data_IF_225547868030
#
_entry.id   IF_225547868030
#
_cell.length_a   1.000
_cell.length_b   1.000
_cell.length_c   1.000
_cell.angle_alpha   90.00
_cell.angle_beta   90.00
_cell.angle_gamma   90.00
#
_symmetry.space_group_name_H-M   'P 1'
#
loop_
_entity.id
_entity.type
_entity.pdbx_description
1 polymer ?
#
# COMPACT_ATOMS: atom_id res chain seq x y z
N UNK A 1 57.07 -37.84 26.51
CA UNK A 1 56.73 -36.53 27.11
C UNK A 1 56.31 -35.75 25.58
N UNK A 2 57.53 -35.47 24.76
CA UNK A 2 57.08 -34.80 23.13
C UNK A 2 55.93 -35.78 22.18
N UNK A 3 55.73 -36.70 22.33
CA UNK A 3 55.01 -37.42 21.32
C UNK A 3 53.46 -37.53 21.92
N UNK A 4 53.08 -37.25 23.16
CA UNK A 4 51.87 -36.98 23.94
C UNK A 4 51.42 -35.69 23.34
N UNK A 5 52.25 -34.61 23.23
CA UNK A 5 52.19 -33.20 22.98
C UNK A 5 51.73 -33.39 21.48
N UNK A 6 52.74 -33.90 20.67
CA UNK A 6 52.05 -34.01 19.13
C UNK A 6 50.63 -34.81 18.74
N UNK A 7 50.39 -35.27 19.43
CA UNK A 7 48.46 -36.25 19.38
C UNK A 7 47.94 -35.07 19.82
N UNK A 8 48.35 -34.44 21.13
CA UNK A 8 47.20 -33.48 21.40
C UNK A 8 47.26 -32.27 20.18
N UNK A 9 48.27 -31.77 19.76
CA UNK A 9 48.63 -30.85 18.70
C UNK A 9 47.74 -30.98 17.30
N UNK A 10 47.78 -31.93 16.63
CA UNK A 10 47.14 -32.56 16.07
C UNK A 10 46.00 -32.58 16.28
N UNK A 11 45.27 -33.49 16.65
CA UNK A 11 44.00 -33.73 17.47
C UNK A 11 42.83 -32.07 17.47
N UNK A 12 43.56 -31.53 17.80
CA UNK A 12 43.06 -29.96 17.90
C UNK A 12 43.03 -29.29 16.59
N UNK A 13 43.52 -29.46 15.68
CA UNK A 13 44.07 -29.05 14.45
C UNK A 13 43.07 -29.49 13.67
N UNK A 14 43.03 -31.05 14.09
CA UNK A 14 41.68 -32.15 13.25
C UNK A 14 40.50 -31.26 13.26
N UNK A 15 40.12 -30.75 14.64
CA UNK A 15 38.90 -30.81 15.17
C UNK A 15 38.69 -28.92 14.20
N UNK A 16 40.01 -28.57 14.52
CA UNK A 16 39.74 -27.10 14.57
C UNK A 16 38.77 -26.66 12.54
N UNK A 17 39.97 -27.57 11.75
CA UNK A 17 39.85 -28.10 10.42
C UNK A 17 38.20 -28.26 10.08
N UNK A 18 37.85 -29.60 11.48
CA UNK A 18 36.74 -29.75 10.79
C UNK A 18 35.66 -28.68 11.01
N UNK A 19 35.39 -28.08 11.92
CA UNK A 19 34.54 -27.24 12.21
C UNK A 19 34.65 -26.00 11.15
N UNK A 20 35.87 -25.56 10.80
CA UNK A 20 36.08 -24.70 9.82
C UNK A 20 35.35 -25.33 7.65
N UNK A 21 35.25 -26.70 7.94
CA UNK A 21 34.62 -27.16 6.55
C UNK A 21 33.30 -27.01 7.10
N UNK A 22 32.51 -27.65 8.52
CA UNK A 22 31.31 -27.56 8.90
C UNK A 22 30.71 -25.97 8.29
N UNK A 23 31.21 -25.24 9.18
CA UNK A 23 30.62 -23.92 8.28
C UNK A 23 31.10 -23.02 6.89
N UNK A 24 31.59 -23.65 6.48
CA UNK A 24 31.72 -23.38 4.68
C UNK A 24 30.69 -24.40 4.31
N UNK A 25 30.53 -25.48 4.56
CA UNK A 25 29.35 -25.76 3.41
C UNK A 25 27.75 -25.31 4.27
N UNK A 26 27.41 -24.87 5.56
CA UNK A 26 26.69 -24.56 5.97
C UNK A 26 26.16 -22.88 5.30
N UNK A 27 27.36 -22.12 5.07
CA UNK A 27 27.21 -21.14 4.51
C UNK A 27 27.01 -21.12 2.78
N UNK A 28 27.55 -22.41 2.22
CA UNK A 28 27.19 -22.71 0.69
C UNK A 28 25.87 -23.07 0.75
N UNK A 29 25.27 -24.03 1.30
CA UNK A 29 23.88 -24.32 1.42
C UNK A 29 23.14 -23.11 1.46
N UNK A 30 22.97 -21.99 2.59
CA UNK A 30 22.15 -21.20 2.74
C UNK A 30 22.50 -20.13 1.63
N UNK A 31 23.58 -19.47 1.12
CA UNK A 31 23.69 -18.88 0.02
C UNK A 31 22.96 -19.52 -1.24
N UNK A 32 22.90 -20.54 -1.78
CA UNK A 32 21.88 -21.77 -2.50
C UNK A 32 20.68 -21.41 -2.28
N UNK A 33 20.34 -21.73 -1.17
CA UNK A 33 18.93 -21.62 -0.70
C UNK A 33 18.35 -20.06 -1.07
N UNK A 34 19.26 -19.09 -0.63
CA UNK A 34 18.38 -18.11 -0.74
C UNK A 34 18.81 -17.86 -2.46
N UNK A 35 19.50 -17.70 -3.25
CA UNK A 35 19.90 -17.66 -4.58
C UNK A 35 18.08 -18.73 -5.33
N UNK A 36 17.93 -19.97 -4.57
CA UNK A 36 16.67 -20.49 -5.60
C UNK A 36 15.57 -19.82 -4.94
N UNK A 37 15.36 -19.20 -3.67
CA UNK A 37 14.46 -18.38 -2.75
C UNK A 37 14.07 -17.01 -4.15
N UNK A 38 14.74 -16.30 -4.22
CA UNK A 38 15.16 -14.98 -4.80
C UNK A 38 14.68 -15.13 -6.48
N UNK A 39 14.64 -16.34 -7.21
CA UNK A 39 14.90 -16.92 -8.71
C UNK A 39 13.33 -17.13 -8.24
N UNK A 40 12.89 -18.14 -7.36
CA UNK A 40 11.40 -18.02 -7.01
C UNK A 40 10.52 -17.20 -7.01
N UNK A 41 10.55 -16.15 -6.26
CA UNK A 41 10.00 -15.01 -5.97
C UNK A 41 10.43 -13.91 -7.11
N UNK A 42 11.31 -13.75 -8.28
CA UNK A 42 11.47 -13.32 -9.48
C UNK A 42 10.10 -13.79 -10.61
N UNK A 43 10.04 -15.33 -10.89
CA UNK A 43 9.16 -16.10 -11.77
C UNK A 43 7.95 -15.92 -11.00
N UNK A 44 7.85 -15.84 -9.74
CA UNK A 44 6.01 -15.81 -9.48
C UNK A 44 6.07 -14.28 -9.42
N UNK A 45 6.52 -12.96 -9.41
CA UNK A 45 6.10 -11.93 -9.27
C UNK A 45 6.45 -11.37 -10.71
N UNK A 46 6.95 -12.11 -11.76
CA UNK A 46 7.12 -11.64 -13.55
C UNK A 46 5.62 -11.14 -13.80
N UNK A 47 5.20 -10.19 -14.77
CA UNK A 47 4.21 -9.82 -14.80
C UNK A 47 3.40 -10.83 -16.05
N UNK A 48 2.14 -11.01 -16.12
CA UNK A 48 2.08 -12.20 -17.32
C UNK A 48 1.13 -11.05 -18.50
N UNK A 49 1.11 -11.50 -19.57
CA UNK A 49 0.49 -11.12 -20.25
C UNK A 49 -0.86 -11.47 -19.96
N UNK A 50 -2.23 -11.10 -20.85
CA UNK A 50 -3.45 -11.58 -21.08
C UNK A 50 -3.80 -10.80 -22.11
N UNK A 51 -4.97 -11.49 -22.45
CA UNK A 51 -6.12 -11.48 -23.74
C UNK A 51 -7.13 -11.87 -23.34
N UNK A 52 -8.20 -10.08 -23.20
CA UNK A 52 -9.78 -10.10 -23.15
C UNK A 52 -10.51 -10.42 -24.12
N UNK A 53 -11.51 -10.69 -24.37
CA UNK A 53 -12.38 -10.91 -25.13
C UNK A 53 -13.91 -9.93 -24.74
N UNK A 54 -13.56 -9.05 -25.19
CA UNK A 54 -14.91 -7.63 -24.19
C UNK A 54 -16.18 -7.83 -24.79
N UNK A 55 -16.91 -8.28 -23.51
CA UNK A 55 -18.31 -8.78 -23.53
C UNK A 55 -19.41 -7.69 -23.08
N UNK A 56 -18.35 -6.33 -22.80
CA UNK A 56 -19.67 -5.39 -21.91
C UNK A 56 -18.57 -4.60 -21.73
N UNK A 57 -18.90 -3.11 -22.25
CA UNK A 57 -17.89 -1.72 -21.55
C UNK A 57 -19.15 -1.16 -20.21
N UNK A 58 -18.49 -0.23 -19.53
CA UNK A 58 -19.49 0.70 -18.78
C UNK A 58 -18.19 1.82 -17.89
N UNK A 59 -18.67 2.14 -17.48
CA UNK A 59 -18.66 3.57 -16.65
C UNK A 59 -19.27 3.85 -15.45
N UNK A 60 -18.82 4.14 -14.55
CA UNK A 60 -18.94 4.60 -12.64
C UNK A 60 -18.24 6.34 -12.49
N UNK A 61 -19.31 6.78 -12.09
CA UNK A 61 -19.24 8.34 -11.66
C UNK A 61 -19.40 8.71 -9.91
N UNK A 62 -18.50 8.84 -9.18
CA UNK A 62 -18.67 9.33 -8.00
C UNK A 62 -18.56 10.71 -7.59
N UNK A 63 -19.83 11.39 -6.83
CA UNK A 63 -19.30 12.42 -6.09
C UNK A 63 -19.27 12.55 -4.69
N UNK A 64 -18.00 12.12 -4.05
CA UNK A 64 -18.09 12.60 -2.47
C UNK A 64 -18.68 13.35 -2.12
N UNK A 65 -19.58 13.03 -0.88
CA UNK A 65 -20.16 14.12 -0.02
C UNK A 65 -19.50 14.32 1.11
N UNK A 66 -19.36 15.76 1.66
CA UNK A 66 -18.32 15.94 2.68
C UNK A 66 -19.34 16.56 3.57
N UNK A 67 -19.19 15.99 5.07
CA UNK A 67 -20.10 17.20 5.57
C UNK A 67 -18.37 17.73 6.86
N UNK A 68 -19.04 18.60 7.20
CA UNK A 68 -18.12 19.35 8.73
C UNK A 68 -18.42 18.85 9.11
N UNK A 69 -17.20 18.08 10.28
CA UNK A 69 -17.35 17.39 11.56
C UNK A 69 -16.13 17.71 12.44
N UNK A 70 -16.72 18.04 13.41
CA UNK A 70 -15.57 17.75 14.43
C UNK A 70 -14.55 17.01 14.66
N UNK A 71 -13.34 16.50 14.40
CA UNK A 71 -12.32 15.78 14.51
C UNK A 71 -11.56 16.00 15.43
N UNK A 72 -11.22 15.11 16.62
CA UNK A 72 -10.19 14.75 17.25
C UNK A 72 -8.68 15.15 17.19
N UNK A 73 -7.89 15.51 17.43
CA UNK A 73 -6.26 15.17 16.91
C UNK A 73 -5.54 15.21 17.95
N UNK A 74 -4.03 14.55 18.11
CA UNK A 74 -3.50 14.99 18.99
C UNK A 74 -1.80 14.78 18.88
N UNK A 75 -0.78 15.34 18.99
CA UNK A 75 0.14 15.49 18.70
C UNK A 75 1.05 16.16 19.54
N UNK A 76 2.28 15.99 19.02
CA UNK A 76 3.67 16.66 19.38
C UNK A 76 4.33 18.18 18.82
N UNK A 77 3.50 18.46 17.96
CA UNK A 77 2.94 19.47 17.29
C UNK A 77 2.29 20.66 17.79
N UNK A 78 2.55 21.94 17.55
CA UNK A 78 1.32 22.79 17.85
C UNK A 78 0.31 22.96 17.55
N UNK A 79 -1.11 22.99 17.91
CA UNK A 79 -2.59 22.88 17.18
C UNK A 79 -2.10 24.37 16.30
N UNK A 80 -3.36 24.02 14.94
CA UNK A 80 -2.99 25.08 14.24
C UNK A 80 -4.19 26.21 14.31
N UNK A 81 -3.94 27.47 14.40
CA UNK A 81 -4.78 28.05 14.31
C UNK A 81 -6.67 28.64 14.44
N UNK A 82 -7.30 27.33 13.83
CA UNK A 82 -8.21 26.95 14.05
C UNK A 82 -9.04 26.40 15.08
N UNK A 83 -7.76 25.45 15.44
CA UNK A 83 -8.13 24.25 16.65
C UNK A 83 -9.01 24.66 17.96
N UNK A 84 -9.50 24.35 18.48
CA UNK A 84 -10.04 24.60 19.52
C UNK A 84 -10.17 23.27 20.44
N UNK A 85 -10.74 23.74 22.14
CA UNK A 85 -10.70 22.92 22.97
C UNK A 85 -9.66 21.80 23.03
N UNK A 86 -8.13 22.68 23.06
CA UNK A 86 -6.83 22.51 22.73
C UNK A 86 -6.36 22.26 24.50
N UNK A 87 -6.04 21.25 25.04
CA UNK A 87 -5.39 20.35 26.26
C UNK A 87 -3.62 19.96 25.99
N UNK A 88 -3.14 20.10 27.01
CA UNK A 88 -1.75 19.88 27.02
C UNK A 88 -1.10 19.34 28.02
N UNK A 89 -0.19 18.25 27.57
CA UNK A 89 0.08 17.43 29.15
C UNK A 89 1.70 17.26 28.50
N UNK A 90 2.56 16.79 29.84
CA UNK A 90 4.07 16.86 29.64
C UNK A 90 4.06 15.41 29.36
N UNK A 91 4.73 14.81 28.34
CA UNK A 91 4.55 13.31 28.10
C UNK A 91 6.31 12.80 27.50
N UNK A 92 6.65 11.67 28.20
CA UNK A 92 7.99 11.53 27.80
C UNK A 92 7.92 11.15 26.22
N UNK A 93 9.15 11.78 25.26
CA UNK A 93 8.94 12.20 23.88
C UNK A 93 10.60 11.34 23.39
N UNK A 94 11.17 10.23 23.89
CA UNK A 94 12.18 9.40 23.86
C UNK A 94 13.41 9.54 25.44
N UNK A 95 14.27 9.46 24.58
CA UNK A 95 15.82 9.70 25.82
C UNK A 95 17.03 10.20 25.01
N UNK A 96 17.45 11.13 25.60
CA UNK A 96 18.84 12.19 25.18
C UNK A 96 20.03 10.67 26.12
N UNK A 97 20.58 11.07 25.41
CA UNK A 97 22.27 9.78 25.71
C UNK A 97 22.90 11.66 26.26
N UNK A 98 23.40 10.67 27.37
CA UNK A 98 24.04 11.87 28.44
C UNK A 98 25.87 11.20 28.55
N UNK A 99 26.00 10.35 27.95
CA UNK A 99 27.85 9.76 27.77
C UNK A 99 27.23 8.19 28.11
N UNK A 100 28.52 7.59 28.37
CA UNK A 100 28.74 5.88 28.54
C UNK A 100 29.19 5.52 29.53
N UNK A 101 28.54 4.72 30.17
CA UNK A 101 29.26 3.45 31.54
C UNK A 101 30.96 3.18 30.55
N UNK A 102 31.39 2.42 32.16
CA UNK A 102 32.55 1.81 32.06
C UNK A 102 32.93 0.81 31.31
N UNK A 103 31.56 -0.32 30.75
CA UNK A 103 31.23 -0.68 29.65
C UNK A 103 30.62 -0.73 28.36
N UNK A 104 30.97 0.27 28.34
CA UNK A 104 30.25 1.71 26.83
C UNK A 104 28.80 1.55 26.60
N UNK A 105 28.05 1.15 27.90
CA UNK A 105 26.01 0.71 27.85
C UNK A 105 25.92 2.31 27.37
N UNK A 106 25.08 2.81 26.89
CA UNK A 106 24.53 4.36 26.95
C UNK A 106 24.02 4.95 28.23
N UNK A 107 24.37 5.81 28.78
CA UNK A 107 23.39 6.47 30.21
C UNK A 107 22.79 7.42 29.23
N UNK A 108 21.30 6.91 29.28
CA UNK A 108 20.44 8.20 28.94
C UNK A 108 19.80 8.55 30.37
N UNK A 109 19.16 9.89 29.85
CA UNK A 109 17.61 10.64 30.37
C UNK A 109 16.64 10.64 29.53
N UNK A 110 15.00 10.11 30.23
CA UNK A 110 14.46 10.95 29.65
C UNK A 110 14.23 12.18 29.50
N UNK A 111 13.69 12.39 27.77
CA UNK A 111 12.95 13.65 26.98
C UNK A 111 11.83 13.90 27.71
N UNK A 112 11.30 14.86 27.48
CA UNK A 112 9.69 15.05 28.21
C UNK A 112 9.61 16.41 27.20
N UNK A 113 8.37 16.22 26.44
CA UNK A 113 8.17 17.59 25.31
C UNK A 113 6.39 17.68 26.11
N UNK A 114 5.91 18.66 25.40
CA UNK A 114 4.11 19.10 25.15
C UNK A 114 3.79 18.27 24.51
N UNK A 115 2.62 17.45 24.53
CA UNK A 115 1.51 16.59 23.76
C UNK A 115 0.67 17.58 23.81
N UNK A 116 -0.42 17.95 22.92
CA UNK A 116 -1.48 18.58 22.54
C UNK A 116 -2.34 17.72 22.12
N UNK A 117 -3.64 17.91 22.40
CA UNK A 117 -4.80 16.94 21.89
C UNK A 117 -5.89 17.87 21.57
N UNK A 118 -6.41 18.12 20.62
CA UNK A 118 -7.28 19.35 20.46
C UNK A 118 -8.49 18.99 19.18
N UNK A 119 -9.15 19.77 18.88
CA UNK A 119 -10.30 19.43 18.09
C UNK A 119 -9.87 20.33 16.83
N UNK A 120 -10.28 19.83 15.56
CA UNK A 120 -10.66 21.05 14.61
C UNK A 120 -11.98 20.68 13.66
N UNK A 121 -12.33 21.73 12.70
CA UNK A 121 -13.71 21.48 12.16
C UNK A 121 -13.19 20.77 10.74
N UNK A 122 -13.49 19.65 10.54
CA UNK A 122 -12.88 19.65 9.04
C UNK A 122 -14.23 18.64 8.01
N UNK A 123 -13.59 19.08 6.41
CA UNK A 123 -14.65 18.35 5.54
C UNK A 123 -14.17 16.65 5.56
N UNK A 124 -15.08 16.09 6.07
CA UNK A 124 -14.95 14.56 6.28
C UNK A 124 -15.81 13.66 4.70
N UNK A 125 -15.78 13.01 4.05
CA UNK A 125 -16.61 12.39 3.01
C UNK A 125 -17.74 11.50 3.81
N UNK A 126 -18.39 11.94 3.85
CA UNK A 126 -19.47 11.10 4.71
C UNK A 126 -20.83 9.55 3.94
N UNK A 127 -20.35 10.32 2.86
CA UNK A 127 -21.60 9.30 1.48
C UNK A 127 -20.63 9.96 -0.05
N UNK A 128 -21.23 8.65 -0.96
CA UNK A 128 -21.19 9.37 -2.04
C UNK A 128 -22.50 9.09 -3.05
N UNK A 129 -22.45 9.77 -3.79
CA UNK A 129 -23.04 9.83 -5.03
C UNK A 129 -23.38 9.29 -6.20
N UNK A 130 -23.27 8.06 -6.22
CA UNK A 130 -22.90 7.27 -6.99
C UNK A 130 -23.41 6.87 -8.54
N UNK A 131 -23.19 7.08 -9.61
CA UNK A 131 -24.21 6.87 -10.86
C UNK A 131 -23.13 5.88 -11.71
N UNK A 132 -24.07 4.59 -12.33
CA UNK A 132 -23.09 3.93 -13.21
C UNK A 132 -24.01 3.06 -14.62
N UNK A 133 -23.30 3.07 -15.44
CA UNK A 133 -23.90 2.18 -16.32
C UNK A 133 -23.15 1.96 -17.07
N UNK A 134 -23.55 0.50 -18.47
CA UNK A 134 -23.12 -0.22 -19.23
C UNK A 134 -23.38 -0.02 -20.54
N UNK A 135 -23.08 1.64 -20.75
CA UNK A 135 -23.38 2.18 -22.26
C UNK A 135 -22.31 3.39 -22.12
N UNK A 136 -21.84 3.83 -23.49
CA UNK A 136 -20.80 4.85 -23.68
C UNK A 136 -21.74 6.33 -23.28
N UNK A 137 -23.02 6.80 -22.59
CA UNK A 137 -23.22 7.68 -22.49
C UNK A 137 -23.00 8.08 -20.86
N UNK A 138 -22.39 8.79 -20.14
CA UNK A 138 -21.57 8.88 -18.85
C UNK A 138 -22.26 10.44 -18.02
N UNK A 139 -22.99 10.25 -17.59
CA UNK A 139 -23.47 11.32 -16.65
C UNK A 139 -23.08 11.48 -15.40
N UNK A 140 -23.67 12.69 -14.66
CA UNK A 140 -23.66 12.64 -13.39
C UNK A 140 -24.96 12.98 -13.14
N UNK A 141 -25.06 11.75 -11.97
CA UNK A 141 -26.32 11.96 -11.08
C UNK A 141 -26.64 13.06 -9.94
N UNK A 142 -27.75 13.53 -10.00
CA UNK A 142 -27.83 14.59 -9.02
C UNK A 142 -27.94 14.37 -7.55
N UNK A 143 -27.24 15.59 -6.95
CA UNK A 143 -26.80 15.69 -5.80
C UNK A 143 -27.88 16.37 -5.04
N UNK A 144 -28.32 15.48 -3.73
CA UNK A 144 -29.03 16.37 -3.03
C UNK A 144 -28.24 16.72 -1.43
N UNK A 145 -27.98 17.86 -1.19
CA UNK A 145 -27.36 18.22 0.00
C UNK A 145 -27.86 18.74 1.08
N UNK A 146 -27.61 18.23 2.57
CA UNK A 146 -28.31 18.60 3.70
C UNK A 146 -28.58 20.34 3.73
N UNK A 147 -29.91 20.71 4.03
CA UNK A 147 -30.23 21.65 4.01
C UNK A 147 -29.49 22.84 5.01
N UNK A 148 -28.32 22.42 5.59
CA UNK A 148 -27.86 23.33 6.20
C UNK A 148 -26.83 24.75 5.33
N UNK A 149 -27.41 25.82 4.28
CA UNK A 149 -26.83 26.63 3.44
C UNK A 149 -25.53 27.42 4.10
N UNK A 150 -25.00 27.12 5.30
CA UNK A 150 -24.24 27.87 6.24
C UNK A 150 -22.95 26.96 6.04
N UNK A 151 -21.79 26.96 5.42
CA UNK A 151 -20.80 25.73 5.28
C UNK A 151 -20.32 25.93 6.36
N UNK A 152 -20.37 26.80 6.97
CA UNK A 152 -19.63 27.25 8.58
C UNK A 152 -20.48 25.87 9.06
N UNK A 153 -21.26 25.54 9.51
CA UNK A 153 -22.17 25.17 10.76
C UNK A 153 -21.54 23.71 10.30
N UNK A 154 -20.93 22.94 11.55
CA UNK A 154 -21.27 21.41 12.05
C UNK A 154 -22.22 20.65 11.36
N UNK A 155 -22.39 19.82 10.45
CA UNK A 155 -22.70 19.33 9.68
C UNK A 155 -23.54 19.41 8.55
N UNK A 156 -23.00 20.87 7.96
CA UNK A 156 -22.82 21.26 6.36
C UNK A 156 -22.60 20.41 5.85
N UNK A 157 -23.27 20.26 4.39
CA UNK A 157 -22.44 19.19 3.48
C UNK A 157 -22.31 20.18 2.38
N UNK A 158 -21.19 19.40 1.46
CA UNK A 158 -20.71 20.17 0.19
C UNK A 158 -20.43 18.93 -0.85
N UNK A 159 -19.76 19.15 -1.91
CA UNK A 159 -19.54 18.33 -2.57
C UNK A 159 -18.01 18.02 -2.49
N UNK A 160 -17.24 17.05 -3.05
CA UNK A 160 -15.71 16.74 -2.72
C UNK A 160 -15.44 16.62 -4.45
N UNK A 161 -13.99 16.13 -4.70
CA UNK A 161 -13.94 16.55 -6.11
C UNK A 161 -14.51 14.91 -6.63
N UNK A 162 -14.81 15.50 -7.71
CA UNK A 162 -15.16 14.30 -8.66
C UNK A 162 -14.82 13.29 -9.18
N UNK A 163 -15.05 12.11 -9.22
CA UNK A 163 -14.77 10.61 -9.84
C UNK A 163 -14.79 9.95 -10.96
N UNK A 164 -14.60 9.62 -11.89
CA UNK A 164 -14.57 8.72 -13.40
C UNK A 164 -14.20 7.55 -13.50
N UNK A 165 -14.66 6.51 -13.71
CA UNK A 165 -13.70 5.41 -13.90
C UNK A 165 -14.36 4.35 -14.79
N UNK A 166 -13.81 4.29 -15.59
CA UNK A 166 -14.03 3.85 -16.85
C UNK A 166 -13.89 2.02 -16.99
N UNK A 167 -14.35 1.19 -17.02
CA UNK A 167 -14.35 -0.11 -17.38
C UNK A 167 -14.31 -1.04 -18.27
N UNK A 168 -13.67 -1.99 -19.03
CA UNK A 168 -14.01 -2.95 -19.59
C UNK A 168 -14.81 -4.44 -18.85
N UNK A 169 -15.85 -5.56 -19.48
CA UNK A 169 -15.84 -6.26 -18.93
C UNK A 169 -15.60 -7.54 -20.19
N UNK A 170 -15.07 -8.31 -19.70
CA UNK A 170 -14.76 -9.70 -20.71
C UNK A 170 -14.29 -11.38 -20.32
N UNK A 171 -14.41 -11.37 -21.11
CA UNK A 171 -13.70 -12.97 -20.88
C UNK A 171 -12.37 -13.55 -20.83
N UNK A 172 -11.16 -14.12 -20.62
CA UNK A 172 -10.10 -14.00 -21.04
C UNK A 172 -9.96 -15.21 -22.20
N UNK A 173 -9.63 -14.51 -23.07
CA UNK A 173 -9.13 -15.83 -24.24
C UNK A 173 -8.08 -17.00 -23.71
N UNK A 174 -8.74 -18.47 -24.46
CA UNK A 174 -7.56 -18.72 -24.01
C UNK A 174 -7.75 -19.42 -22.44
N UNK A 175 -8.92 -19.28 -21.55
CA UNK A 175 -9.00 -19.78 -20.61
C UNK A 175 -9.87 -20.62 -20.67
N UNK A 176 -10.09 -22.00 -19.84
CA UNK A 176 -11.56 -22.58 -19.49
C UNK A 176 -12.29 -21.93 -18.45
N UNK A 177 -11.54 -20.96 -17.58
CA UNK A 177 -12.18 -19.91 -16.70
C UNK A 177 -13.69 -19.35 -17.61
N UNK A 178 -14.22 -18.89 -17.70
CA UNK A 178 -15.65 -18.29 -17.67
C UNK A 178 -16.06 -17.00 -17.16
N UNK A 179 -15.34 -16.90 -16.26
CA UNK A 179 -15.31 -15.89 -14.99
C UNK A 179 -15.39 -14.53 -16.04
N UNK A 180 -16.29 -13.52 -15.60
CA UNK A 180 -16.01 -12.32 -16.63
C UNK A 180 -14.64 -11.62 -15.93
N UNK A 181 -14.01 -10.94 -15.80
CA UNK A 181 -13.20 -10.07 -15.22
C UNK A 181 -13.38 -8.60 -16.03
N UNK A 182 -13.29 -7.85 -14.54
CA UNK A 182 -13.46 -6.23 -15.10
C UNK A 182 -11.81 -5.16 -14.68
N UNK A 183 -11.51 -4.63 -15.90
CA UNK A 183 -10.76 -4.26 -15.67
C UNK A 183 -10.87 -2.79 -16.12
N UNK A 184 -10.21 -1.75 -15.21
CA UNK A 184 -10.28 -0.22 -15.01
C UNK A 184 -9.55 -0.18 -16.05
N UNK A 185 -9.65 1.02 -17.20
CA UNK A 185 -9.21 1.33 -18.64
C UNK A 185 -9.21 3.12 -18.34
N UNK A 186 -8.55 3.43 -19.47
CA UNK A 186 -8.30 4.95 -19.28
C UNK A 186 -9.44 5.41 -20.21
N UNK A 187 -9.99 6.73 -20.16
CA UNK A 187 -11.09 7.68 -21.32
C UNK A 187 -10.71 7.07 -22.55
N UNK A 188 -9.54 7.57 -23.11
CA UNK A 188 -9.41 7.39 -24.60
C UNK A 188 -9.74 5.87 -24.69
N UNK A 189 -9.14 4.72 -24.46
CA UNK A 189 -9.42 3.50 -25.14
C UNK A 189 -10.51 3.15 -24.66
N UNK A 190 -11.25 3.58 -23.23
CA UNK A 190 -12.83 3.31 -23.52
C UNK A 190 -13.86 3.73 -24.39
N UNK A 191 -13.08 4.94 -24.81
CA UNK A 191 -14.15 5.17 -26.34
C UNK A 191 -14.07 4.71 -27.78
N UNK A 192 -12.36 3.97 -27.58
CA UNK A 192 -12.49 3.47 -28.77
C UNK A 192 -13.03 2.51 -29.21
N UNK A 193 -12.62 1.12 -27.50
CA UNK A 193 -13.19 -0.13 -27.80
C UNK A 193 -14.45 -0.36 -27.66
N UNK A 194 -14.79 -1.88 -28.71
CA UNK A 194 -16.12 -2.01 -28.93
C UNK A 194 -16.52 -3.27 -28.01
N UNK A 195 -17.37 -3.85 -27.66
CA UNK A 195 -18.33 -5.08 -27.75
C UNK A 195 -17.58 -6.10 -29.03
N UNK A 196 -16.94 -7.04 -28.40
CA UNK A 196 -15.90 -8.00 -29.32
C UNK A 196 -14.77 -7.94 -29.72
N UNK A 197 -14.24 -7.03 -29.23
CA UNK A 197 -13.31 -6.57 -29.41
C UNK A 197 -12.26 -7.05 -28.37
N UNK A 198 -11.17 -7.62 -28.71
CA UNK A 198 -9.69 -8.09 -28.26
C UNK A 198 -8.71 -6.82 -27.33
N UNK A 199 -8.57 -6.91 -25.90
CA UNK A 199 -7.89 -6.14 -25.21
C UNK A 199 -6.99 -7.08 -24.53
N UNK A 200 -5.63 -6.88 -25.01
CA UNK A 200 -4.46 -7.29 -24.38
C UNK A 200 -4.06 -6.24 -23.11
N UNK A 201 -3.50 -7.15 -21.92
CA UNK A 201 -2.90 -6.11 -20.50
C UNK A 201 -1.69 -7.26 -20.34
N UNK A 202 -0.85 -6.53 -19.09
CA UNK A 202 -0.24 -7.22 -18.47
C UNK A 202 -0.60 -6.69 -16.97
N UNK A 203 -0.99 -8.15 -15.97
CA UNK A 203 -0.73 -7.78 -14.41
C UNK A 203 0.06 -8.82 -14.20
N UNK A 204 0.52 -8.16 -12.99
CA UNK A 204 1.20 -8.81 -12.04
C UNK A 204 0.22 -9.95 -11.05
N UNK A 205 1.16 -10.93 -9.85
CA UNK A 205 0.00 -11.53 -8.92
C UNK A 205 -0.88 -10.41 -8.38
N UNK A 206 0.32 -9.69 -8.00
CA UNK A 206 -0.22 -8.91 -7.02
C UNK A 206 -0.61 -7.42 -7.74
N UNK A 207 -1.34 -6.40 -7.84
CA UNK A 207 -1.52 -5.07 -8.56
C UNK A 207 -2.42 -5.02 -9.53
N UNK A 208 -2.25 -3.95 -10.21
CA UNK A 208 -3.63 -3.67 -11.23
C UNK A 208 -3.34 -3.73 -12.58
N UNK A 209 -4.06 -4.00 -13.50
CA UNK A 209 -4.01 -4.57 -14.74
C UNK A 209 -2.93 -3.06 -15.51
N UNK A 210 -1.80 -3.14 -15.99
CA UNK A 210 -1.21 -2.08 -16.84
C UNK A 210 -0.88 -2.45 -18.17
N UNK A 211 -0.65 -1.65 -19.35
CA UNK A 211 -0.15 -1.75 -20.57
C UNK A 211 -1.43 -2.12 -21.19
N UNK A 212 -2.44 -1.69 -21.11
CA UNK A 212 -3.70 -1.94 -21.90
C UNK A 212 -3.68 -1.18 -22.80
N UNK A 213 -4.29 -2.28 -24.06
CA UNK A 213 -4.51 -1.62 -25.71
C UNK A 213 -5.78 -2.81 -26.45
N UNK A 214 -5.60 -2.00 -27.18
CA UNK A 214 -6.84 -2.68 -28.01
C UNK A 214 -5.76 -3.80 -28.89
N UNK A 215 -6.13 -5.03 -28.83
CA UNK A 215 -5.03 -6.05 -29.99
C UNK A 215 -5.64 -5.57 -31.39
N UNK A 216 -4.26 -5.69 -32.15
CA UNK A 216 -4.51 -5.67 -33.50
C UNK A 216 -4.52 -6.51 -34.03
#
# INVERSE_FOLDING_TARGET
MDDLLRMIDSSIMMKEISEKRKKAIIAIIITNASILLILALVFIFRPKSYTLLVKNIGWERRIPIQTLTPTHHSGWSSPPSNAYNIETSRRRHGDTEIGRDSNGKPITVPNYDTWYEYTIDEWITSRFVVTQAYDKSPYWGDVKLATSTDPRNIGAEREGSRQTVYYVIGQLRNSDDTTLKTIEVGESLWHDVKIGDEINYTQRIVGKPHDISIAQ
#
